data_IF_129045100767
#
_entry.id   IF_129045100767
#
_cell.length_a   1.000
_cell.length_b   1.000
_cell.length_c   1.000
_cell.angle_alpha   90.00
_cell.angle_beta   90.00
_cell.angle_gamma   90.00
#
_symmetry.space_group_name_H-M   'P 1'
#
loop_
_entity.id
_entity.type
_entity.pdbx_description
1 polymer ?
#
# COMPACT_ATOMS: atom_id res chain seq x y z
N UNK A 1 19.48 -30.09 -28.68
CA UNK A 1 18.07 -29.51 -28.40
C UNK A 1 18.51 -29.51 -27.05
N UNK A 2 18.85 -28.58 -26.26
CA UNK A 2 19.29 -28.45 -24.80
C UNK A 2 18.26 -28.08 -24.49
N UNK A 3 17.27 -28.99 -23.23
CA UNK A 3 16.11 -28.27 -23.08
C UNK A 3 16.85 -27.06 -21.96
N UNK A 4 16.35 -25.81 -21.40
CA UNK A 4 16.70 -24.90 -20.01
C UNK A 4 15.56 -25.15 -19.36
N UNK A 5 15.54 -26.27 -18.29
CA UNK A 5 14.52 -26.27 -17.37
C UNK A 5 14.98 -25.00 -16.70
N UNK A 6 14.30 -23.47 -16.62
CA UNK A 6 14.21 -22.85 -16.36
C UNK A 6 13.41 -22.98 -14.75
N UNK A 7 13.88 -23.26 -13.71
CA UNK A 7 13.42 -24.10 -12.70
C UNK A 7 13.14 -22.16 -11.94
N UNK A 8 11.67 -21.97 -11.94
CA UNK A 8 11.08 -21.21 -11.03
C UNK A 8 11.71 -20.83 -9.67
N UNK A 9 12.64 -20.29 -9.15
CA UNK A 9 12.91 -19.53 -7.81
C UNK A 9 11.67 -19.22 -6.77
N UNK A 10 11.63 -19.92 -6.28
CA UNK A 10 10.64 -19.87 -4.68
C UNK A 10 10.92 -19.97 -3.69
N UNK A 11 11.16 -19.09 -3.37
CA UNK A 11 11.82 -18.72 -1.68
C UNK A 11 10.14 -18.28 -1.03
N UNK A 12 10.25 -18.31 0.76
CA UNK A 12 9.09 -18.02 1.50
C UNK A 12 10.39 -17.61 2.22
N UNK A 13 9.83 -16.15 3.20
CA UNK A 13 10.33 -16.01 4.08
C UNK A 13 8.92 -15.90 5.26
N UNK A 14 9.43 -16.29 6.83
CA UNK A 14 8.28 -15.85 7.81
C UNK A 14 9.04 -14.73 8.97
N UNK A 15 8.20 -13.88 9.04
CA UNK A 15 8.83 -13.17 10.31
C UNK A 15 7.64 -12.78 11.50
N UNK A 16 8.46 -12.94 12.46
CA UNK A 16 7.69 -13.26 13.68
C UNK A 16 8.02 -12.06 14.44
N UNK A 17 6.32 -11.66 14.98
CA UNK A 17 6.69 -10.41 15.91
C UNK A 17 5.84 -10.77 16.91
N UNK A 18 4.69 -9.47 17.58
CA UNK A 18 3.29 -9.55 18.15
C UNK A 18 2.44 -10.13 17.56
N UNK A 19 2.48 -11.11 15.94
CA UNK A 19 1.78 -11.81 15.01
C UNK A 19 2.78 -12.67 13.79
N UNK A 20 2.66 -13.69 13.60
CA UNK A 20 3.25 -14.60 12.20
C UNK A 20 2.87 -13.40 11.00
N UNK A 21 3.49 -13.24 10.26
CA UNK A 21 3.17 -13.02 8.66
C UNK A 21 4.04 -13.92 8.06
N UNK A 22 3.88 -14.23 6.72
CA UNK A 22 4.62 -15.49 5.90
C UNK A 22 4.34 -14.40 4.45
N UNK A 23 6.10 -14.53 3.50
CA UNK A 23 5.52 -13.53 2.24
C UNK A 23 5.79 -14.57 1.26
N UNK A 24 5.06 -15.00 0.07
CA UNK A 24 6.18 -16.12 -0.61
C UNK A 24 6.77 -15.00 -2.17
N UNK A 25 7.68 -15.45 -2.33
CA UNK A 25 8.82 -14.97 -3.21
C UNK A 25 9.00 -15.81 -4.53
N UNK A 26 8.09 -15.60 -5.82
CA UNK A 26 8.94 -16.73 -6.91
C UNK A 26 9.26 -14.89 -7.63
N UNK A 27 10.47 -15.15 -8.07
CA UNK A 27 11.58 -14.80 -9.24
C UNK A 27 11.80 -13.29 -8.46
N UNK A 28 11.62 -13.11 -7.34
CA UNK A 28 12.25 -11.74 -6.37
C UNK A 28 11.21 -11.24 -6.36
N UNK A 29 10.05 -11.22 -6.76
CA UNK A 29 8.47 -10.62 -6.85
C UNK A 29 7.75 -11.62 -5.32
N UNK A 30 7.27 -10.26 -4.50
CA UNK A 30 6.20 -10.41 -4.09
C UNK A 30 4.88 -11.52 -4.81
N UNK A 31 4.70 -12.80 -4.81
CA UNK A 31 3.45 -13.61 -5.34
C UNK A 31 2.42 -13.90 -4.19
N UNK A 32 2.66 -13.77 -2.98
CA UNK A 32 1.59 -14.14 -1.59
C UNK A 32 2.36 -13.73 -0.44
N UNK A 33 1.07 -13.58 0.41
CA UNK A 33 1.18 -13.28 1.77
C UNK A 33 0.23 -13.72 3.20
N UNK A 34 0.29 -14.07 4.09
CA UNK A 34 -0.76 -13.96 4.89
C UNK A 34 -0.18 -13.57 6.18
N UNK A 35 -1.30 -13.15 6.96
CA UNK A 35 -1.00 -12.61 8.73
C UNK A 35 -1.90 -13.43 9.30
N UNK A 36 -1.03 -14.11 10.09
CA UNK A 36 -2.30 -14.50 11.38
C UNK A 36 -2.88 -13.51 12.63
N UNK A 37 -3.79 -13.51 13.38
CA UNK A 37 -4.45 -12.50 13.76
C UNK A 37 -3.44 -11.95 14.93
N UNK A 38 -3.13 -10.60 15.07
CA UNK A 38 -2.11 -9.74 15.16
C UNK A 38 -3.68 -8.90 16.03
N UNK A 39 -4.01 -7.94 15.22
CA UNK A 39 -5.03 -6.93 15.64
C UNK A 39 -6.42 -7.17 15.78
N UNK A 40 -6.44 -8.39 15.90
CA UNK A 40 -7.94 -9.23 16.28
C UNK A 40 -8.13 -9.10 14.27
N UNK A 41 -7.40 -9.31 13.36
CA UNK A 41 -7.36 -9.13 11.87
C UNK A 41 -6.36 -10.26 11.35
N UNK A 42 -6.63 -10.67 10.02
CA UNK A 42 -6.08 -11.81 8.96
C UNK A 42 -6.07 -11.04 7.94
N UNK A 43 -5.35 -11.01 7.13
CA UNK A 43 -5.25 -10.88 5.64
C UNK A 43 -4.53 -11.75 4.86
N UNK A 44 -4.59 -12.01 3.58
CA UNK A 44 -4.13 -12.68 2.59
C UNK A 44 -3.99 -11.98 1.47
N UNK A 45 -3.17 -12.51 0.50
CA UNK A 45 -3.15 -12.79 -1.18
C UNK A 45 -2.34 -13.31 -1.97
N UNK A 46 -2.85 -13.70 -2.49
CA UNK A 46 -1.89 -14.20 -3.57
C UNK A 46 -2.36 -13.93 -5.41
N UNK A 47 -0.72 -14.24 -6.02
CA UNK A 47 -1.73 -13.67 -7.65
C UNK A 47 -0.94 -15.19 -8.04
N UNK A 48 -1.96 -15.84 -9.15
CA UNK A 48 -1.52 -16.46 -9.49
C UNK A 48 -0.66 -16.29 -11.08
N UNK A 49 -0.68 -17.50 -12.31
CA UNK A 49 0.02 -17.69 -12.80
C UNK A 49 -0.31 -16.56 -14.34
N UNK A 50 -1.40 -16.45 -14.40
CA UNK A 50 -2.36 -15.55 -15.55
C UNK A 50 -2.62 -13.95 -15.18
N UNK A 51 -1.58 -13.81 -14.02
CA UNK A 51 -1.74 -12.66 -13.66
C UNK A 51 -3.42 -12.01 -12.65
N UNK A 52 -4.11 -12.91 -12.15
CA UNK A 52 -5.57 -12.92 -11.51
C UNK A 52 -4.33 -12.78 -9.74
N UNK A 53 -5.12 -11.79 -9.27
CA UNK A 53 -5.32 -11.43 -7.77
C UNK A 53 -6.33 -12.19 -6.95
N UNK A 54 -6.18 -13.19 -6.02
CA UNK A 54 -6.80 -13.54 -5.01
C UNK A 54 -6.63 -12.74 -3.62
N UNK A 55 -7.51 -12.42 -2.70
CA UNK A 55 -7.05 -11.45 -1.73
C UNK A 55 -8.13 -11.88 -0.55
N UNK A 56 -7.97 -11.67 0.69
CA UNK A 56 -9.42 -12.03 1.71
C UNK A 56 -8.58 -11.21 2.97
N UNK A 57 -9.84 -10.80 3.99
CA UNK A 57 -9.21 -9.96 4.80
C UNK A 57 -10.23 -10.49 5.96
N UNK A 58 -10.10 -10.62 7.14
CA UNK A 58 -10.84 -11.11 7.95
C UNK A 58 -10.56 -10.58 9.07
N UNK A 59 -11.76 -10.13 10.39
CA UNK A 59 -11.30 -9.17 11.28
C UNK A 59 -12.51 -8.09 11.49
N UNK A 60 -12.07 -7.24 12.51
CA UNK A 60 -12.93 -6.04 12.74
C UNK A 60 -12.75 -4.93 11.48
N UNK A 61 -13.23 -4.73 10.83
CA UNK A 61 -13.18 -3.78 9.94
C UNK A 61 -12.82 -1.90 10.69
N UNK A 62 -11.69 -1.87 10.01
CA UNK A 62 -11.13 -0.32 10.46
C UNK A 62 -12.14 0.57 10.35
N UNK A 63 -12.25 1.08 11.36
CA UNK A 63 -13.51 2.69 11.53
C UNK A 63 -12.39 3.77 11.21
N UNK A 64 -13.25 4.80 10.75
CA UNK A 64 -12.02 5.75 10.53
C UNK A 64 -10.83 6.30 9.97
N UNK A 65 -9.77 6.67 11.42
CA UNK A 65 -8.44 6.68 10.98
C UNK A 65 -7.59 5.34 11.64
N UNK A 66 -8.16 4.67 11.95
CA UNK A 66 -7.45 3.07 11.93
C UNK A 66 -6.61 2.75 11.48
N UNK A 67 -5.01 2.70 11.53
CA UNK A 67 -4.43 2.54 11.27
C UNK A 67 -3.36 3.68 10.52
N UNK A 68 -4.05 4.73 10.30
CA UNK A 68 -3.33 5.98 9.80
C UNK A 68 -2.14 6.13 10.64
N UNK A 69 -1.69 6.11 11.78
CA UNK A 69 -0.17 6.45 12.29
C UNK A 69 0.91 5.20 11.67
N UNK A 70 0.01 4.06 11.78
CA UNK A 70 0.79 2.89 11.44
C UNK A 70 0.85 2.97 10.12
N UNK A 71 0.77 3.33 9.17
CA UNK A 71 0.58 3.40 7.36
C UNK A 71 2.04 4.75 7.86
N UNK A 72 1.72 5.23 8.05
CA UNK A 72 3.01 6.50 8.16
C UNK A 72 4.36 6.16 8.79
N UNK A 73 3.97 5.37 9.94
CA UNK A 73 5.41 4.71 10.60
C UNK A 73 6.16 3.61 9.42
N UNK A 74 5.18 3.01 8.81
CA UNK A 74 5.63 1.82 7.55
C UNK A 74 6.76 2.68 6.83
N UNK A 75 5.70 3.66 6.02
CA UNK A 75 6.07 4.71 5.23
C UNK A 75 7.67 4.94 5.33
N UNK A 76 7.57 5.89 6.88
CA UNK A 76 8.91 6.85 7.06
C UNK A 76 10.11 5.36 7.22
N UNK A 77 9.66 4.55 7.96
CA UNK A 77 10.92 3.17 7.88
C UNK A 77 11.37 3.25 6.45
N UNK A 78 10.95 3.12 5.44
CA UNK A 78 10.96 2.42 3.96
C UNK A 78 11.50 4.01 3.50
N UNK A 79 11.16 4.82 3.79
CA UNK A 79 12.21 6.24 3.51
C UNK A 79 13.09 6.45 4.06
N UNK A 80 13.80 6.34 5.22
CA UNK A 80 14.92 6.32 5.72
C UNK A 80 15.70 4.98 5.50
N UNK A 81 15.00 4.17 5.00
CA UNK A 81 16.22 2.64 4.83
C UNK A 81 16.50 2.59 2.98
N UNK A 82 15.74 3.50 2.48
CA UNK A 82 15.72 3.05 0.83
C UNK A 82 16.45 4.23 0.17
N UNK A 83 15.73 5.34 0.76
CA UNK A 83 16.15 6.60 0.10
C UNK A 83 16.83 7.84 0.92
N UNK A 84 17.50 7.22 2.55
CA UNK A 84 18.44 7.61 2.70
C UNK A 84 17.50 9.06 3.45
N UNK A 85 16.23 9.07 3.40
CA UNK A 85 16.20 10.64 4.25
C UNK A 85 16.05 9.74 6.11
N UNK A 86 15.55 11.04 6.48
CA UNK A 86 16.27 11.17 8.02
C UNK A 86 14.62 11.78 8.83
N UNK A 87 13.67 11.26 8.33
CA UNK A 87 12.51 11.63 8.95
C UNK A 87 12.31 11.04 10.76
N UNK A 88 11.30 11.93 11.90
CA UNK A 88 11.11 11.39 13.06
C UNK A 88 10.18 10.40 12.80
N UNK A 89 9.43 9.73 14.20
CA UNK A 89 8.48 9.35 14.37
C UNK A 89 7.27 10.08 13.87
N UNK A 90 6.39 9.76 13.03
CA UNK A 90 5.02 10.20 12.86
C UNK A 90 4.24 10.98 13.59
N UNK A 91 3.50 11.57 13.61
CA UNK A 91 2.43 12.26 14.92
C UNK A 91 1.15 12.45 14.30
N UNK A 92 0.05 12.73 14.64
CA UNK A 92 -1.26 12.92 14.57
C UNK A 92 -1.39 14.28 14.50
N UNK A 93 -2.37 15.13 13.65
CA UNK A 93 -2.02 16.33 13.40
C UNK A 93 -3.54 16.87 13.33
N UNK A 94 -4.25 17.94 13.31
CA UNK A 94 -5.93 18.67 13.18
C UNK A 94 -5.81 19.17 12.22
N UNK A 95 -5.39 19.23 11.48
CA UNK A 95 -4.60 20.29 9.90
C UNK A 95 -5.97 19.71 8.30
N UNK A 96 -6.07 21.12 8.07
CA UNK A 96 -6.75 20.42 6.92
C UNK A 96 -6.23 19.70 5.38
N UNK A 97 -6.99 18.64 5.51
CA UNK A 97 -6.02 17.09 4.45
C UNK A 97 -4.93 16.99 4.70
N UNK A 98 -4.55 17.09 6.02
CA UNK A 98 -3.28 16.81 6.41
C UNK A 98 -3.54 15.60 7.35
N UNK A 99 -3.40 14.17 7.55
CA UNK A 99 -3.67 13.67 8.68
C UNK A 99 -2.20 13.24 9.89
N UNK A 100 -1.35 13.19 9.15
CA UNK A 100 0.14 13.27 9.77
C UNK A 100 1.13 13.87 9.96
N UNK A 101 1.84 13.95 10.36
CA UNK A 101 3.87 15.07 9.87
C UNK A 101 4.57 14.25 10.46
N UNK A 102 5.81 14.52 9.89
CA UNK A 102 7.09 13.92 10.35
C UNK A 102 8.06 14.81 10.19
N UNK A 103 8.78 15.09 11.14
CA UNK A 103 9.84 16.87 10.95
C UNK A 103 11.25 15.52 10.73
N UNK A 104 11.94 16.48 9.91
CA UNK A 104 12.90 15.42 9.37
C UNK A 104 14.39 15.65 10.81
N UNK A 105 15.06 14.71 10.95
CA UNK A 105 15.71 14.76 12.26
C UNK A 105 17.13 15.90 12.28
N UNK A 106 17.57 16.01 11.21
CA UNK A 106 18.71 17.29 10.81
C UNK A 106 17.94 18.65 10.51
N UNK A 107 17.19 18.94 10.01
CA UNK A 107 16.13 19.99 9.97
C UNK A 107 14.69 19.66 10.06
N UNK A 108 14.74 20.88 11.51
CA UNK A 108 13.19 20.78 11.62
C UNK A 108 12.35 21.23 11.08
N UNK A 109 13.06 22.48 10.26
CA UNK A 109 11.63 23.46 9.27
C UNK A 109 11.29 22.41 8.12
N UNK A 110 12.21 21.36 7.69
CA UNK A 110 11.39 20.33 6.82
C UNK A 110 10.05 19.40 7.79
N UNK A 111 9.38 19.65 7.21
CA UNK A 111 7.85 18.48 7.44
C UNK A 111 7.23 18.02 6.57
N UNK A 112 7.53 16.21 6.91
CA UNK A 112 6.73 15.59 5.66
C UNK A 112 5.23 15.69 6.09
N UNK A 113 4.30 16.30 5.37
CA UNK A 113 2.99 16.07 5.52
C UNK A 113 2.05 15.29 5.11
N UNK A 114 1.26 14.04 5.61
CA UNK A 114 0.96 12.89 4.98
C UNK A 114 -1.07 13.23 5.60
N UNK A 115 -1.19 12.45 3.88
CA UNK A 115 -2.99 12.18 3.61
C UNK A 115 -3.14 10.92 3.41
N UNK A 116 -3.29 10.13 4.43
CA UNK A 116 -3.31 8.94 4.46
C UNK A 116 -5.01 8.19 3.42
N UNK A 117 -4.97 7.54 3.02
CA UNK A 117 -6.59 7.08 2.19
C UNK A 117 -5.99 5.56 2.14
N UNK A 118 -7.46 4.87 2.59
CA UNK A 118 -7.35 3.46 2.25
C UNK A 118 -7.27 3.11 0.39
N UNK A 119 -6.53 2.61 0.18
CA UNK A 119 -5.81 1.69 -1.03
C UNK A 119 -7.15 0.93 -1.87
N UNK A 120 -8.50 0.36 -1.22
CA UNK A 120 -9.44 -0.13 -1.32
C UNK A 120 -10.37 0.27 -0.53
N UNK A 121 -11.24 1.47 -2.07
CA UNK A 121 -12.55 1.95 -1.45
C UNK A 121 -13.95 1.67 -1.50
N UNK A 122 -13.63 0.53 -2.49
CA UNK A 122 -15.05 -0.50 -3.23
C UNK A 122 -15.98 -0.32 -1.74
N UNK A 123 -17.15 -0.03 -2.34
CA UNK A 123 -17.97 0.25 -0.96
C UNK A 123 -18.92 -1.24 -0.77
N UNK A 124 -18.77 -1.97 -1.92
CA UNK A 124 -19.17 -3.41 -1.74
C UNK A 124 -18.41 -4.11 -0.63
N UNK A 125 -17.23 -4.07 -1.12
CA UNK A 125 -15.82 -4.95 -0.19
C UNK A 125 -15.73 -4.37 1.35
N UNK A 126 -16.21 -3.30 1.65
CA UNK A 126 -16.39 -2.41 3.04
C UNK A 126 -17.59 -2.73 3.58
N UNK A 127 -18.83 -2.72 2.66
CA UNK A 127 -19.94 -2.82 3.08
C UNK A 127 -19.90 -4.81 3.97
N UNK A 128 -19.57 -5.41 3.33
CA UNK A 128 -19.58 -6.80 3.41
C UNK A 128 -18.31 -7.03 4.12
N UNK A 129 -17.52 -6.85 4.42
CA UNK A 129 -16.75 -6.62 5.69
C UNK A 129 -17.16 -6.20 6.70
N UNK A 130 -17.70 -4.95 6.71
CA UNK A 130 -18.60 -4.39 8.25
C UNK A 130 -19.49 -6.09 8.55
N UNK A 131 -20.58 -5.89 7.52
CA UNK A 131 -21.08 -7.09 8.13
C UNK A 131 -20.83 -8.41 8.32
N UNK A 132 -20.03 -9.10 7.76
CA UNK A 132 -19.56 -10.68 7.79
C UNK A 132 -18.11 -10.79 8.79
N UNK A 133 -17.79 -9.45 9.01
CA UNK A 133 -16.17 -9.47 9.22
C UNK A 133 -15.63 -10.48 8.59
N UNK A 134 -15.71 -10.47 7.61
CA UNK A 134 -14.64 -11.20 6.36
C UNK A 134 -14.83 -10.80 4.81
N UNK A 135 -14.03 -10.92 3.90
CA UNK A 135 -14.48 -10.53 2.72
C UNK A 135 -13.27 -11.00 1.77
N UNK A 136 -14.11 -11.92 0.99
CA UNK A 136 -12.79 -12.53 -0.32
C UNK A 136 -13.30 -12.01 -1.53
N UNK A 137 -11.81 -12.05 -2.34
CA UNK A 137 -12.43 -11.51 -3.87
C UNK A 137 -11.17 -12.57 -4.57
N UNK A 138 -11.75 -13.23 -5.48
CA UNK A 138 -10.72 -14.11 -6.01
C UNK A 138 -10.55 -13.67 -7.82
N UNK A 139 -9.63 -14.46 -7.92
CA UNK A 139 -9.12 -13.99 -9.81
C UNK A 139 -9.71 -12.93 -10.06
N UNK A 140 -9.53 -11.53 -9.59
CA UNK A 140 -9.22 -10.79 -9.61
C UNK A 140 -7.99 -10.12 -10.82
N UNK A 141 -8.13 -9.59 -11.95
CA UNK A 141 -7.06 -9.18 -13.51
C UNK A 141 -6.34 -8.44 -12.25
N UNK A 142 -5.29 -8.51 -12.62
CA UNK A 142 -4.16 -6.79 -11.85
C UNK A 142 -4.50 -5.83 -12.76
N UNK A 143 -5.23 -6.00 -13.75
CA UNK A 143 -5.13 -3.97 -14.39
C UNK A 143 -6.83 -3.76 -13.77
N UNK A 144 -7.52 -4.61 -13.01
CA UNK A 144 -9.03 -4.48 -12.04
C UNK A 144 -8.30 -3.81 -10.62
N UNK A 145 -7.36 -4.25 -10.31
CA UNK A 145 -7.14 -4.21 -8.47
C UNK A 145 -6.19 -2.92 -8.74
N UNK A 146 -5.75 -2.76 -10.17
CA UNK A 146 -4.58 -1.14 -10.17
C UNK A 146 -6.12 -0.36 -10.35
N UNK A 147 -6.84 -0.30 -11.07
CA UNK A 147 -8.05 0.94 -10.62
C UNK A 147 -8.66 1.05 -9.37
N UNK A 148 -8.33 0.15 -8.69
CA UNK A 148 -8.29 0.37 -7.06
C UNK A 148 -7.82 1.51 -6.61
N UNK A 149 -6.11 1.62 -6.72
CA UNK A 149 -5.36 2.57 -6.64
C UNK A 149 -5.99 3.88 -6.54
N UNK A 150 -6.73 3.52 -8.29
CA UNK A 150 -6.59 4.67 -9.08
C UNK A 150 -7.78 5.73 -8.53
N UNK A 151 -8.67 4.43 -7.98
CA UNK A 151 -9.90 5.49 -7.36
C UNK A 151 -9.64 6.07 -5.56
N UNK A 152 -8.78 5.03 -5.27
CA UNK A 152 -8.80 6.00 -4.00
C UNK A 152 -7.80 7.04 -4.24
N UNK A 153 -6.81 7.53 -4.69
CA UNK A 153 -6.82 9.25 -5.26
C UNK A 153 -7.60 10.00 -5.73
N UNK A 154 -8.36 9.31 -6.52
CA UNK A 154 -9.37 10.41 -6.88
C UNK A 154 -10.44 10.72 -5.90
N UNK A 155 -10.19 10.22 -5.00
CA UNK A 155 -10.95 10.62 -3.52
C UNK A 155 -10.60 11.96 -3.14
N UNK A 156 -9.29 12.10 -3.50
CA UNK A 156 -8.80 13.31 -2.62
C UNK A 156 -8.23 14.30 -3.70
N UNK A 157 -8.80 14.45 -4.97
CA UNK A 157 -8.20 14.95 -6.15
C UNK A 157 -9.35 15.93 -6.23
N UNK A 158 -10.27 15.06 -5.88
CA UNK A 158 -11.50 15.88 -6.05
C UNK A 158 -11.65 17.26 -4.82
N UNK A 159 -10.86 16.96 -3.83
CA UNK A 159 -11.10 17.66 -2.12
C UNK A 159 -10.14 17.74 -1.90
N UNK A 160 -8.96 18.05 -2.53
CA UNK A 160 -7.22 19.07 -2.38
C UNK A 160 -7.78 20.18 -3.38
N UNK A 161 -7.25 21.32 -3.09
CA UNK A 161 -7.22 22.36 -4.29
C UNK A 161 -6.00 21.99 -5.06
N UNK A 162 -5.87 21.99 -6.46
CA UNK A 162 -4.56 21.67 -6.63
C UNK A 162 -3.05 22.75 -6.59
N UNK A 163 -3.36 24.26 -5.64
CA UNK A 163 -2.10 24.49 -5.48
C UNK A 163 -2.12 24.42 -3.93
N UNK A 164 -2.60 23.42 -3.39
CA UNK A 164 -2.01 22.93 -2.24
C UNK A 164 -1.46 21.39 -2.09
N UNK A 165 -1.49 20.70 -2.95
CA UNK A 165 -0.82 19.62 -3.45
C UNK A 165 0.55 19.28 -3.45
N UNK A 166 1.09 20.19 -3.58
CA UNK A 166 2.36 20.25 -3.77
C UNK A 166 3.62 19.54 -2.68
N UNK A 167 2.65 20.09 -1.15
CA UNK A 167 3.47 20.34 0.06
C UNK A 167 2.59 18.84 0.70
N UNK A 168 1.82 18.01 -0.13
CA UNK A 168 0.91 16.78 0.37
C UNK A 168 1.18 15.55 0.14
N UNK A 169 1.92 14.47 0.60
CA UNK A 169 2.35 13.32 0.34
C UNK A 169 0.77 12.00 0.67
N UNK A 170 0.62 11.63 -0.62
CA UNK A 170 -0.77 10.47 -0.46
C UNK A 170 0.05 9.28 0.01
N UNK A 171 -0.09 8.65 0.97
CA UNK A 171 -0.20 7.26 1.26
C UNK A 171 -1.49 6.65 1.44
N UNK A 172 -1.88 5.31 0.27
CA UNK A 172 -2.50 4.68 0.83
C UNK A 172 -1.90 3.44 1.10
N UNK A 173 -2.93 3.34 2.46
CA UNK A 173 -3.00 2.42 3.48
C UNK A 173 -3.73 0.92 2.65
N UNK A 174 -2.51 -0.15 2.40
CA UNK A 174 -2.94 -0.97 2.34
C UNK A 174 -2.58 -1.99 2.90
N UNK A 175 -2.30 -1.93 4.20
CA UNK A 175 -1.75 -2.91 5.55
C UNK A 175 -3.15 -3.98 5.19
N UNK A 176 -4.36 -3.90 5.38
CA UNK A 176 -5.40 -4.87 5.39
C UNK A 176 -5.91 -5.51 3.92
N UNK A 177 -4.99 -5.16 2.99
CA UNK A 177 -5.55 -5.30 1.42
C UNK A 177 -4.19 -5.79 1.13
N UNK A 178 -3.07 -6.35 1.38
CA UNK A 178 -1.64 -6.49 0.94
C UNK A 178 -1.12 -6.79 -0.22
N UNK A 179 -2.47 -7.71 -0.83
CA UNK A 179 -2.36 -7.59 -2.44
C UNK A 179 -1.99 -6.81 -3.51
N UNK A 180 -2.84 -5.58 -3.42
CA UNK A 180 -2.82 -4.51 -3.83
C UNK A 180 -1.31 -3.90 -4.10
N UNK A 181 -0.40 -4.38 -3.23
CA UNK A 181 1.26 -4.16 -2.97
C UNK A 181 1.98 -4.94 -3.83
N UNK A 182 1.08 -6.29 -4.61
CA UNK A 182 2.09 -7.23 -5.40
C UNK A 182 2.74 -6.22 -6.56
N UNK A 183 4.43 -6.75 -6.64
CA UNK A 183 4.68 -5.85 -8.23
C UNK A 183 3.78 -6.06 -9.43
N UNK A 184 3.39 -6.69 -9.97
CA UNK A 184 2.64 -6.83 -10.76
C UNK A 184 1.33 -5.85 -11.16
N UNK A 185 0.75 -5.91 -9.91
CA UNK A 185 -0.50 -4.22 -9.88
C UNK A 185 0.12 -3.53 -9.61
N UNK A 186 1.07 -3.48 -8.90
CA UNK A 186 2.15 -1.76 -8.99
C UNK A 186 2.36 -1.52 -10.38
N UNK A 187 3.34 -2.48 -10.95
CA UNK A 187 3.61 -2.13 -12.43
C UNK A 187 2.41 -2.42 -13.32
N UNK A 188 1.20 -2.81 -13.52
CA UNK A 188 0.18 -2.44 -13.93
C UNK A 188 -0.37 -0.33 -13.45
N UNK A 189 -0.19 -0.48 -12.46
CA UNK A 189 -0.97 0.87 -11.62
C UNK A 189 0.21 2.13 -12.48
N UNK A 190 1.51 1.38 -12.99
CA UNK A 190 2.65 2.70 -13.06
C UNK A 190 1.95 3.08 -14.56
N UNK A 191 1.72 1.96 -15.19
CA UNK A 191 1.88 1.41 -16.91
C UNK A 191 0.73 2.77 -17.13
N UNK A 192 -0.57 2.21 -16.71
CA UNK A 192 -1.71 2.48 -16.98
C UNK A 192 -2.09 4.15 -16.32
N UNK A 193 -1.12 4.15 -15.58
CA UNK A 193 -1.68 5.75 -14.50
C UNK A 193 -0.99 6.12 -13.84
N UNK A 194 0.20 5.73 -13.79
CA UNK A 194 1.34 6.71 -13.65
C UNK A 194 1.89 8.34 -13.69
N UNK A 195 1.49 8.43 -15.49
CA UNK A 195 1.72 9.80 -15.90
C UNK A 195 0.17 10.64 -15.42
N UNK A 196 -0.69 10.22 -15.14
CA UNK A 196 -1.92 10.87 -15.06
C UNK A 196 -1.79 10.59 -13.15
N UNK A 197 -1.30 10.03 -12.34
CA UNK A 197 -0.80 10.30 -11.06
C UNK A 197 -0.01 11.52 -10.43
N UNK A 198 1.08 11.57 -11.38
CA UNK A 198 1.96 12.67 -11.41
C UNK A 198 1.34 14.01 -11.67
N UNK A 199 0.62 13.94 -13.00
CA UNK A 199 0.08 15.05 -13.36
C UNK A 199 -0.93 15.33 -12.30
N UNK A 200 -1.19 15.18 -11.32
CA UNK A 200 -2.18 15.44 -10.26
C UNK A 200 -1.64 16.48 -8.85
N UNK A 201 -0.15 17.07 -9.19
CA UNK A 201 0.70 18.02 -8.69
C UNK A 201 0.70 17.81 -7.09
N UNK A 202 0.68 16.55 -6.47
CA UNK A 202 1.03 15.79 -5.34
C UNK A 202 2.96 15.67 -4.81
N UNK A 203 3.22 16.27 -3.69
CA UNK A 203 4.55 15.52 -3.69
C UNK A 203 5.33 14.26 -3.91
N UNK A 204 4.31 13.02 -3.39
CA UNK A 204 4.71 11.82 -4.36
C UNK A 204 3.47 10.94 -3.60
N UNK A 205 2.77 9.83 -4.36
CA UNK A 205 2.00 9.30 -3.76
C UNK A 205 2.55 7.76 -3.67
N UNK A 206 2.19 7.25 -2.48
CA UNK A 206 3.17 6.27 -2.17
C UNK A 206 2.30 5.32 -1.91
N UNK A 207 1.82 3.76 -1.82
CA UNK A 207 1.43 2.28 -1.64
C UNK A 207 2.12 1.84 -0.53
N UNK A 208 1.06 1.96 -0.04
CA UNK A 208 2.14 1.24 1.52
C UNK A 208 1.31 -0.22 2.31
N UNK A 209 2.11 -1.32 1.99
CA UNK A 209 1.30 -2.75 2.49
C UNK A 209 1.72 -2.87 3.83
N UNK A 210 1.67 -4.33 4.28
CA UNK A 210 1.52 -4.89 5.60
C UNK A 210 3.24 -4.36 6.33
N UNK A 211 4.28 -4.05 5.53
CA UNK A 211 5.43 -3.44 5.94
C UNK A 211 6.23 -2.61 5.11
N UNK A 212 7.38 -2.21 5.71
CA UNK A 212 8.24 -1.73 5.12
C UNK A 212 8.82 -2.05 3.22
N UNK A 213 8.97 -3.31 3.15
CA UNK A 213 9.54 -4.41 2.26
C UNK A 213 8.27 -4.53 0.63
N UNK A 214 7.20 -3.59 1.53
CA UNK A 214 5.48 -3.81 0.18
C UNK A 214 5.00 -2.31 0.19
N UNK A 215 6.11 -1.54 0.64
CA UNK A 215 6.07 -0.05 -0.05
C UNK A 215 6.63 0.50 -1.63
N UNK A 216 5.72 0.78 -2.46
CA UNK A 216 6.37 1.47 -3.61
C UNK A 216 5.26 3.11 -4.22
N UNK A 217 6.47 3.72 -4.41
CA UNK A 217 6.38 4.94 -5.06
C UNK A 217 5.76 4.90 -6.28
N UNK A 218 4.54 5.39 -6.34
CA UNK A 218 3.46 5.25 -7.35
C UNK A 218 3.55 6.30 -8.28
N UNK A 219 4.39 7.26 -8.12
CA UNK A 219 4.76 8.24 -9.06
C UNK A 219 6.59 8.59 -9.30
N UNK A 220 7.19 7.37 -9.23
CA UNK A 220 8.34 6.78 -9.78
C UNK A 220 8.60 6.20 -10.52
N UNK A 221 8.86 6.47 -12.07
CA UNK A 221 9.39 5.51 -12.87
C UNK A 221 9.79 4.05 -12.93
N UNK A 222 9.23 2.90 -13.27
CA UNK A 222 9.68 1.58 -12.85
C UNK A 222 11.58 2.10 -13.26
N UNK A 223 12.42 1.49 -12.69
CA UNK A 223 13.74 1.89 -13.03
C UNK A 223 14.29 0.33 -13.60
#
# INVERSE_FOLDING_TARGET
MRRNSIFDKLSTSVSFGDHSSATVVRNGKIIGFTESEGRGRTANGDIDHNGNVSFGISGKSSQGEDGTLETCRILIVELNNKYGASWETPYLVEKLHIDAEAVDNVDANLVLKIQVVRAVTKKEILKELGKTKSVSQNDVPTNKVALFLKKAIELKEGKIAQGARSDITIALNAIDTPAVCFDDVVTEFKSAHGEWAKSLGFSNIWLVGAGAFMVHNLTEKLA
#
